data_IF_806535673519
#
_entry.id   IF_806535673519
#
_cell.length_a   1.000
_cell.length_b   1.000
_cell.length_c   1.000
_cell.angle_alpha   90.00
_cell.angle_beta   90.00
_cell.angle_gamma   90.00
#
_symmetry.space_group_name_H-M   'P 1'
#
loop_
_entity.id
_entity.type
_entity.pdbx_description
1 polymer ?
#
# COMPACT_ATOMS: atom_id res chain seq x y z
N UNK A 1 -22.80 -9.74 29.56
CA UNK A 1 -22.00 -10.53 28.45
C UNK A 1 -21.40 -9.75 27.31
N UNK A 2 -22.41 -8.85 26.50
CA UNK A 2 -22.06 -8.27 25.67
C UNK A 2 -20.08 -7.11 25.90
N UNK A 3 -19.99 -7.16 26.97
CA UNK A 3 -18.83 -6.58 27.16
C UNK A 3 -17.38 -7.46 27.05
N UNK A 4 -17.66 -8.34 27.37
CA UNK A 4 -16.83 -9.85 27.11
C UNK A 4 -16.51 -9.97 25.58
N UNK A 5 -17.59 -10.03 25.24
CA UNK A 5 -17.60 -10.52 23.84
C UNK A 5 -16.69 -8.85 22.57
N UNK A 6 -17.14 -7.71 23.26
CA UNK A 6 -16.33 -6.82 22.54
C UNK A 6 -15.22 -6.32 22.78
N UNK A 7 -15.05 -6.93 24.09
CA UNK A 7 -12.97 -6.65 24.57
C UNK A 7 -12.50 -7.72 23.90
N UNK A 8 -12.98 -9.25 23.36
CA UNK A 8 -12.35 -9.96 22.88
C UNK A 8 -12.46 -9.89 21.48
N UNK A 9 -13.25 -9.49 20.38
CA UNK A 9 -13.27 -9.01 19.64
C UNK A 9 -11.95 -7.91 18.80
N UNK A 10 -11.77 -6.65 20.34
CA UNK A 10 -10.77 -5.91 19.80
C UNK A 10 -9.68 -6.83 20.31
N UNK A 11 -9.17 -7.48 20.91
CA UNK A 11 -7.80 -8.30 21.28
C UNK A 11 -7.61 -9.32 20.34
N UNK A 12 -8.62 -9.64 19.77
CA UNK A 12 -8.44 -10.66 18.41
C UNK A 12 -8.24 -9.82 16.91
N UNK A 13 -8.41 -8.63 17.27
CA UNK A 13 -8.33 -7.71 16.11
C UNK A 13 -7.26 -7.01 15.80
N UNK A 14 -6.50 -6.68 17.11
CA UNK A 14 -5.19 -6.05 17.34
C UNK A 14 -4.20 -7.11 17.39
N UNK A 15 -4.18 -8.60 18.00
CA UNK A 15 -3.62 -9.22 17.45
C UNK A 15 -2.94 -9.81 16.08
N UNK A 16 -4.56 -10.05 15.21
CA UNK A 16 -4.39 -9.79 13.63
C UNK A 16 -3.47 -8.85 13.17
N UNK A 17 -3.45 -7.07 13.63
CA UNK A 17 -2.91 -6.36 13.20
C UNK A 17 -1.39 -6.03 13.22
N UNK A 18 -0.69 -6.48 14.39
CA UNK A 18 0.17 -6.57 15.09
C UNK A 18 0.86 -7.91 13.79
N UNK A 19 0.52 -8.87 13.78
CA UNK A 19 0.94 -10.06 13.21
C UNK A 19 0.99 -9.60 11.31
N UNK A 20 0.28 -8.83 10.98
CA UNK A 20 0.53 -8.40 9.61
C UNK A 20 1.81 -7.79 9.66
N UNK A 21 1.33 -6.46 10.72
CA UNK A 21 2.94 -5.88 10.56
C UNK A 21 4.39 -6.45 10.30
N UNK A 22 4.18 -7.78 11.60
CA UNK A 22 5.30 -8.46 11.86
C UNK A 22 5.91 -9.21 10.58
N UNK A 23 4.77 -9.74 9.27
CA UNK A 23 4.51 -10.41 8.13
C UNK A 23 5.37 -9.67 7.14
N UNK A 24 4.91 -7.88 7.13
CA UNK A 24 5.29 -7.22 6.08
C UNK A 24 6.80 -6.96 6.22
N UNK A 25 7.13 -6.72 7.78
CA UNK A 25 8.11 -6.03 8.09
C UNK A 25 9.42 -7.40 7.80
N UNK A 26 9.15 -8.31 7.81
CA UNK A 26 9.79 -9.53 7.72
C UNK A 26 9.87 -10.13 6.03
N UNK A 27 9.22 -9.45 5.63
CA UNK A 27 8.84 -9.53 4.14
C UNK A 27 9.83 -8.29 3.63
N UNK A 28 10.08 -7.12 4.12
CA UNK A 28 10.81 -5.89 3.48
C UNK A 28 12.21 -6.32 3.66
N UNK A 29 12.61 -7.66 5.03
CA UNK A 29 14.51 -7.90 5.00
C UNK A 29 14.50 -8.42 3.29
N UNK A 30 13.18 -8.95 2.72
CA UNK A 30 14.17 -9.65 1.32
C UNK A 30 14.06 -9.10 0.24
N UNK A 31 13.87 -7.49 0.47
CA UNK A 31 14.19 -6.30 -0.72
C UNK A 31 15.73 -6.02 -0.44
N UNK A 32 15.96 -5.49 -1.35
CA UNK A 32 17.36 -4.73 -1.69
C UNK A 32 17.11 -3.60 -1.11
N UNK A 33 18.35 -2.86 -0.02
CA UNK A 33 18.21 -1.54 0.41
C UNK A 33 18.05 -0.73 -0.71
N UNK A 34 16.98 0.48 -1.01
CA UNK A 34 17.43 1.21 -1.54
C UNK A 34 17.54 2.46 -1.41
N UNK A 35 17.60 3.40 -1.70
CA UNK A 35 18.55 4.76 -1.19
C UNK A 35 17.86 5.93 -2.39
N UNK A 36 17.12 7.05 -1.78
CA UNK A 36 16.35 8.12 -2.28
C UNK A 36 16.94 9.25 -1.82
N UNK A 37 17.24 10.08 -2.76
CA UNK A 37 17.57 11.50 -2.16
C UNK A 37 16.78 12.39 -2.98
N UNK A 38 16.29 13.74 -2.24
CA UNK A 38 16.04 14.62 -2.34
C UNK A 38 16.65 15.41 -3.70
N UNK A 39 16.44 16.05 -4.92
CA UNK A 39 16.60 16.83 -5.99
C UNK A 39 16.48 18.05 -5.13
N UNK A 40 17.73 18.96 -5.33
CA UNK A 40 17.88 20.34 -4.81
C UNK A 40 16.97 20.70 -5.82
N UNK A 41 15.85 21.35 -5.54
CA UNK A 41 15.00 22.61 -6.28
C UNK A 41 16.04 23.91 -6.25
N UNK A 42 16.26 23.93 -7.48
CA UNK A 42 17.34 25.55 -7.79
C UNK A 42 16.72 26.80 -6.61
N UNK A 43 17.47 27.43 -6.30
CA UNK A 43 17.43 28.42 -5.92
C UNK A 43 17.92 28.40 -3.94
N UNK A 44 18.87 27.89 -3.41
CA UNK A 44 18.97 28.31 -2.36
C UNK A 44 18.44 28.30 -0.99
N UNK A 45 17.39 26.97 -0.49
CA UNK A 45 16.79 26.92 0.46
C UNK A 45 17.04 25.35 0.22
N UNK A 46 18.00 25.17 1.72
CA UNK A 46 18.25 24.26 2.21
C UNK A 46 17.48 23.52 2.64
N UNK A 47 16.61 22.16 2.43
CA UNK A 47 15.97 21.21 2.64
C UNK A 47 15.83 20.91 4.78
N UNK A 48 15.19 21.70 5.10
CA UNK A 48 15.15 21.91 6.83
C UNK A 48 14.92 21.07 7.22
N UNK A 49 14.45 19.57 7.19
CA UNK A 49 13.72 18.39 7.16
C UNK A 49 15.07 17.72 6.31
N UNK A 50 16.20 16.96 7.46
CA UNK A 50 16.79 15.85 6.87
C UNK A 50 16.48 14.93 6.82
N UNK A 51 15.09 14.45 6.95
CA UNK A 51 14.88 13.20 6.54
C UNK A 51 14.12 13.43 5.47
N UNK A 52 14.13 14.25 5.11
CA UNK A 52 13.25 14.64 3.60
C UNK A 52 14.28 14.42 2.56
N UNK A 53 15.80 14.73 3.11
CA UNK A 53 16.84 14.59 2.04
C UNK A 53 17.59 13.78 1.83
N UNK A 54 17.55 12.18 2.47
CA UNK A 54 17.44 11.02 2.54
C UNK A 54 17.19 10.19 2.95
N UNK A 55 16.22 9.10 2.16
CA UNK A 55 15.84 7.62 2.51
C UNK A 55 16.49 6.87 1.91
N UNK A 56 17.14 5.61 2.89
CA UNK A 56 17.03 4.48 3.10
C UNK A 56 16.95 3.83 4.05
N UNK A 57 15.86 2.23 2.89
CA UNK A 57 15.26 1.59 3.85
C UNK A 57 15.29 0.38 2.77
N UNK A 58 15.13 -0.77 3.14
CA UNK A 58 14.49 -1.84 2.33
C UNK A 58 12.98 -2.09 2.03
N UNK A 59 12.34 -1.39 2.10
CA UNK A 59 10.82 -0.65 2.40
C UNK A 59 10.82 -0.73 0.34
N UNK A 60 10.30 -0.89 -0.66
CA UNK A 60 9.95 -0.82 -1.90
C UNK A 60 9.55 0.50 -2.41
N UNK A 61 10.21 1.06 -3.45
CA UNK A 61 9.53 2.91 -3.56
C UNK A 61 9.66 2.63 -5.27
N UNK A 62 8.09 3.10 -5.44
CA UNK A 62 8.44 3.47 -6.64
C UNK A 62 8.86 4.58 -7.43
N UNK A 63 9.24 4.80 -8.61
CA UNK A 63 9.46 6.12 -8.74
C UNK A 63 8.26 6.96 -9.40
N UNK A 64 8.70 8.63 -9.12
CA UNK A 64 7.31 9.76 -9.44
C UNK A 64 6.85 9.21 -10.96
N UNK A 65 7.38 8.68 -11.86
CA UNK A 65 7.23 8.54 -13.33
C UNK A 65 5.79 7.70 -13.00
N UNK A 66 6.29 6.67 -12.33
CA UNK A 66 5.42 5.66 -12.68
C UNK A 66 4.23 5.61 -11.13
N UNK A 67 4.45 6.30 -10.46
CA UNK A 67 3.35 6.98 -9.32
C UNK A 67 2.23 7.62 -9.66
N UNK A 68 2.81 8.81 -10.81
CA UNK A 68 2.04 9.26 -11.65
C UNK A 68 1.50 8.99 -12.79
N UNK A 69 1.88 7.68 -13.10
CA UNK A 69 1.03 7.12 -14.09
C UNK A 69 -0.75 6.42 -14.10
N UNK A 70 -1.55 7.12 -14.80
CA UNK A 70 -2.73 6.78 -14.42
C UNK A 70 -3.25 5.03 -14.78
N UNK A 71 -4.00 4.75 -13.74
CA UNK A 71 -4.67 3.19 -13.90
C UNK A 71 -4.98 3.37 -15.21
N UNK A 72 -5.93 3.69 -15.55
CA UNK A 72 -6.63 3.57 -17.18
C UNK A 72 -5.84 3.37 -18.28
N UNK A 73 -4.43 3.49 -17.99
CA UNK A 73 -3.19 3.41 -19.40
C UNK A 73 -2.49 2.55 -19.25
N UNK A 74 -2.74 1.74 -17.83
CA UNK A 74 -1.89 0.49 -17.42
C UNK A 74 -2.60 -0.74 -17.86
N UNK A 75 -4.17 -0.58 -17.72
CA UNK A 75 -4.90 -1.52 -17.73
C UNK A 75 -4.89 -2.80 -16.56
N UNK A 76 -5.74 -3.46 -16.61
CA UNK A 76 -6.03 -4.49 -15.46
C UNK A 76 -5.07 -4.93 -15.26
N UNK A 77 -4.35 -5.66 -15.77
CA UNK A 77 -3.37 -6.71 -15.86
C UNK A 77 -1.52 -6.42 -15.95
N UNK A 78 -1.52 -5.41 -16.14
CA UNK A 78 0.07 -4.75 -16.45
C UNK A 78 0.16 -4.10 -14.71
N UNK A 79 -1.08 -2.95 -14.35
CA UNK A 79 -1.36 -2.54 -13.19
C UNK A 79 -1.34 -3.78 -12.06
N UNK A 80 -1.56 -4.86 -12.18
CA UNK A 80 -1.05 -6.21 -11.12
C UNK A 80 -0.23 -6.54 -11.21
N UNK A 81 0.55 -7.03 -12.41
CA UNK A 81 1.70 -7.15 -12.82
C UNK A 81 3.11 -6.46 -11.88
N UNK A 82 2.98 -4.82 -12.20
CA UNK A 82 3.43 -3.66 -11.76
C UNK A 82 3.55 -3.72 -10.20
N UNK A 83 2.49 -3.94 -9.98
CA UNK A 83 2.17 -4.15 -8.42
C UNK A 83 2.67 -5.11 -7.72
N UNK A 84 2.86 -5.98 -8.16
CA UNK A 84 3.36 -7.88 -7.91
C UNK A 84 5.02 -7.61 -8.29
N UNK A 85 5.18 -6.29 -8.99
CA UNK A 85 6.56 -6.41 -9.07
C UNK A 85 7.58 -5.61 -8.33
N UNK A 86 7.00 -4.35 -7.86
CA UNK A 86 7.13 -3.41 -6.73
C UNK A 86 6.81 -4.04 -5.84
N UNK A 87 6.38 -4.57 -5.41
CA UNK A 87 5.99 -5.47 -3.73
C UNK A 87 6.42 -7.28 -3.71
N UNK A 88 7.34 -7.43 -4.57
CA UNK A 88 7.71 -9.22 -4.91
C UNK A 88 6.57 -9.97 -4.33
N UNK A 89 5.10 -9.95 -4.78
CA UNK A 89 4.47 -10.62 -4.57
C UNK A 89 3.81 -11.42 -5.92
N UNK A 90 2.91 -12.58 -5.61
CA UNK A 90 2.30 -13.17 -6.92
C UNK A 90 1.04 -13.61 -6.97
N UNK A 91 0.36 -12.57 -7.00
CA UNK A 91 -1.46 -12.27 -7.11
C UNK A 91 -1.39 -12.66 -8.83
N UNK A 92 -2.79 -13.15 -7.98
CA UNK A 92 -3.34 -13.50 -9.83
C UNK A 92 -4.63 -13.19 -9.58
N UNK A 93 -4.93 -12.58 -11.13
CA UNK A 93 -6.99 -11.93 -11.33
C UNK A 93 -7.32 -13.24 -11.00
N UNK A 94 -7.13 -14.43 -10.67
CA UNK A 94 -8.32 -15.40 -9.83
C UNK A 94 -8.59 -15.14 -8.56
N UNK A 95 -7.83 -13.92 -7.95
CA UNK A 95 -8.41 -13.79 -6.28
C UNK A 95 -9.69 -12.31 -6.35
N UNK A 96 -10.88 -12.67 -6.16
CA UNK A 96 -11.57 -11.78 -6.65
C UNK A 96 -11.83 -10.47 -5.82
N UNK A 97 -11.03 -10.06 -5.09
CA UNK A 97 -11.04 -8.85 -3.96
C UNK A 97 -9.80 -8.60 -4.91
N UNK A 98 -8.75 -8.73 -5.55
CA UNK A 98 -7.54 -8.67 -6.12
C UNK A 98 -8.46 -7.50 -7.30
N UNK A 99 -8.84 -7.95 -8.13
CA UNK A 99 -9.61 -7.30 -9.38
C UNK A 99 -11.01 -6.46 -8.77
N UNK A 100 -11.47 -6.44 -8.07
CA UNK A 100 -12.23 -5.70 -7.44
C UNK A 100 -11.65 -4.23 -6.86
N UNK A 101 -10.17 -4.58 -6.31
CA UNK A 101 -9.79 -3.51 -5.92
C UNK A 101 -9.16 -2.86 -7.33
N UNK A 102 -8.62 -3.10 -7.91
CA UNK A 102 -7.85 -2.94 -9.53
C UNK A 102 -8.62 -1.96 -10.24
N UNK A 103 -9.90 -2.41 -10.21
CA UNK A 103 -10.89 -2.25 -11.11
C UNK A 103 -11.77 -0.64 -10.42
N UNK A 104 -11.74 -0.88 -9.74
CA UNK A 104 -12.05 0.22 -8.12
C UNK A 104 -10.81 1.52 -8.99
N UNK A 105 -9.55 1.28 -8.87
CA UNK A 105 -8.76 2.18 -9.23
C UNK A 105 -9.02 2.64 -10.62
N UNK A 106 -9.19 1.91 -11.33
CA UNK A 106 -9.35 1.87 -12.93
C UNK A 106 -10.51 3.13 -12.99
N UNK A 107 -11.85 2.73 -12.47
CA UNK A 107 -12.95 3.21 -12.49
C UNK A 107 -12.84 4.65 -11.89
N UNK A 108 -12.25 4.86 -10.67
CA UNK A 108 -11.95 6.21 -10.32
C UNK A 108 -10.67 6.74 -10.79
N UNK A 109 -10.09 6.50 -11.96
CA UNK A 109 -9.17 7.28 -12.66
C UNK A 109 -8.08 7.67 -11.54
N UNK A 110 -7.59 6.64 -10.99
CA UNK A 110 -6.35 7.35 -9.58
C UNK A 110 -5.29 6.85 -10.45
N UNK A 111 -4.52 7.34 -9.84
CA UNK A 111 -2.84 7.28 -10.50
C UNK A 111 -2.37 5.82 -9.75
N UNK A 112 -1.00 5.58 -9.98
CA UNK A 112 -0.90 4.58 -9.46
C UNK A 112 0.04 4.09 -7.92
N UNK A 113 0.11 5.26 -7.54
CA UNK A 113 0.49 6.04 -6.72
C UNK A 113 -0.04 5.58 -5.51
N UNK A 114 -1.47 5.96 -6.19
CA UNK A 114 -2.80 5.68 -5.21
C UNK A 114 -2.92 4.81 -5.13
N UNK A 115 -2.69 3.86 -5.91
CA UNK A 115 -3.53 2.46 -6.35
C UNK A 115 -2.22 1.52 -5.50
N UNK A 116 -0.96 1.87 -5.62
CA UNK A 116 -0.28 0.83 -4.84
C UNK A 116 -0.22 1.11 -3.31
N UNK A 117 -0.31 2.32 -2.25
CA UNK A 117 -0.87 2.84 -1.48
C UNK A 117 -2.10 1.66 -0.58
N UNK A 118 -3.07 1.82 -1.72
CA UNK A 118 -4.40 0.56 -1.21
C UNK A 118 -4.24 -0.85 -1.18
N UNK A 119 -3.15 -0.86 -2.54
CA UNK A 119 -3.00 -2.37 -2.30
C UNK A 119 -1.65 -2.69 -0.84
N UNK A 120 -0.83 -1.98 -0.78
CA UNK A 120 0.02 -2.24 0.07
C UNK A 120 -0.83 -2.10 1.51
N UNK A 121 -1.87 -1.41 1.65
CA UNK A 121 -2.65 -1.65 2.81
C UNK A 121 -2.93 -3.47 3.31
N UNK A 122 -3.06 -3.55 2.09
CA UNK A 122 -3.90 -5.45 2.31
C UNK A 122 -3.03 -6.36 2.07
N UNK A 123 -1.70 -6.06 1.29
CA UNK A 123 -1.13 -7.53 0.18
C UNK A 123 -0.43 -8.40 1.71
N UNK A 124 -0.72 -8.20 2.64
CA UNK A 124 -0.04 -9.27 3.65
C UNK A 124 -1.06 -9.75 4.02
N UNK A 125 -2.44 -9.54 3.81
CA UNK A 125 -3.66 -10.45 4.55
C UNK A 125 -3.41 -11.86 4.19
N UNK A 126 -3.72 -12.60 4.93
CA UNK A 126 -3.90 -14.13 4.65
C UNK A 126 -5.39 -14.54 3.80
N UNK A 127 -6.52 -13.61 4.51
CA UNK A 127 -7.59 -13.13 3.94
C UNK A 127 -8.04 -11.89 3.15
N UNK A 128 -8.12 -12.89 1.88
CA UNK A 128 -8.35 -11.21 0.97
C UNK A 128 -9.44 -11.19 0.72
N UNK A 129 -10.56 -12.12 1.32
CA UNK A 129 -12.06 -12.01 1.34
C UNK A 129 -12.81 -10.65 2.32
N UNK A 130 -11.44 -10.18 3.53
CA UNK A 130 -11.55 -8.75 4.25
C UNK A 130 -10.99 -7.20 3.67
N UNK A 131 -10.97 -7.71 2.27
CA UNK A 131 -9.99 -6.44 1.22
C UNK A 131 -11.18 -5.70 1.75
N UNK A 132 -12.31 -5.87 0.73
CA UNK A 132 -12.99 -4.82 0.88
C UNK A 132 -13.41 -3.93 2.21
N UNK A 133 -13.51 -4.89 2.94
CA UNK A 133 -14.25 -4.01 4.43
C UNK A 133 -13.14 -3.09 4.78
N UNK A 134 -11.35 -3.15 5.05
CA UNK A 134 -10.69 -2.77 4.89
C UNK A 134 -10.27 -1.41 4.31
N UNK A 135 -10.79 -1.62 2.94
CA UNK A 135 -10.44 -0.52 1.91
C UNK A 135 -11.54 0.31 2.03
N UNK A 136 -12.68 0.36 2.20
CA UNK A 136 -13.43 0.98 2.87
C UNK A 136 -13.30 1.56 3.99
N UNK A 137 -13.16 1.35 5.37
CA UNK A 137 -12.49 1.72 6.16
C UNK A 137 -11.19 3.30 5.89
N UNK A 138 -10.03 2.97 4.68
CA UNK A 138 -9.03 3.58 4.03
C UNK A 138 -9.82 4.99 3.76
N UNK A 139 -11.01 4.42 2.73
CA UNK A 139 -11.59 5.81 2.45
C UNK A 139 -12.29 6.84 3.35
N UNK A 140 -13.08 6.10 4.50
CA UNK A 140 -13.46 7.05 5.23
C UNK A 140 -12.61 7.90 6.22
N UNK A 141 -11.23 7.35 6.70
CA UNK A 141 -10.97 7.92 7.35
C UNK A 141 -9.67 9.33 6.33
N UNK A 142 -9.76 9.06 4.84
CA UNK A 142 -9.08 10.57 4.13
C UNK A 142 -10.70 11.62 4.04
N UNK A 143 -11.64 11.60 4.72
CA UNK A 143 -12.33 12.43 3.94
C UNK A 143 -12.99 13.10 5.65
N UNK A 144 -12.28 13.19 7.09
CA UNK A 144 -12.49 14.23 8.07
C UNK A 144 -11.09 15.27 7.38
N UNK A 145 -11.55 16.07 6.64
CA UNK A 145 -10.89 17.40 6.87
C UNK A 145 -12.02 18.13 6.89
#
# INVERSE_FOLDING_TARGET
>A
MLTAHYSLIYVLLKERKEARHRRRDEAYTKFPKVTISAHKISNDKEIMVPLQRTYTDTKPVISASLANTLCTTLGLQSLLEQLNITLGTSCSLETPAVISLLEDCIANKYDFGTAYGRYRAVWYTDDWSTVPDELRKCKEMGCEN
#
